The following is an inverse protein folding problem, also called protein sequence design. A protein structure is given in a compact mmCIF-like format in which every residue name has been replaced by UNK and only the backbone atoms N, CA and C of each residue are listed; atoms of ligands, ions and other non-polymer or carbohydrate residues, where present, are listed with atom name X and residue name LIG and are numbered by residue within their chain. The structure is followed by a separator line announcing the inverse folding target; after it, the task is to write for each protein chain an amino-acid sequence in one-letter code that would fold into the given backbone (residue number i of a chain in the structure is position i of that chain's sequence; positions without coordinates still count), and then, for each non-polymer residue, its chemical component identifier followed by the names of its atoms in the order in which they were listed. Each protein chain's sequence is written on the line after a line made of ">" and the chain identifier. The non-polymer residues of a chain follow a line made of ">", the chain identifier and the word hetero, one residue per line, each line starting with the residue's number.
data_IF_302584630095
#
_entry.id   IF_302584630095
#
_cell.length_a   1.000
_cell.length_b   1.000
_cell.length_c   1.000
_cell.angle_alpha   90.00
_cell.angle_beta   90.00
_cell.angle_gamma   90.00
#
_symmetry.space_group_name_H-M   'P 1'
#
loop_
_entity.id
_entity.type
_entity.pdbx_description
1 polymer ?
#
# COMPACT_ATOMS: atom_id res chain seq x y z
N UNK A 1 -0.67 19.24 17.93
CA UNK A 1 0.23 18.51 17.04
C UNK A 1 1.39 17.81 17.65
N UNK A 2 1.50 16.63 17.63
CA UNK A 2 2.54 15.85 18.38
C UNK A 2 3.97 15.58 17.37
N UNK A 3 5.16 15.63 18.06
CA UNK A 3 6.16 15.22 17.16
C UNK A 3 7.08 13.99 17.39
N UNK A 4 7.00 13.15 16.02
CA UNK A 4 7.45 12.06 16.02
C UNK A 4 9.17 12.35 15.45
N UNK A 5 10.47 12.33 16.34
CA UNK A 5 11.67 12.14 15.76
C UNK A 5 12.01 10.64 15.90
N UNK A 6 12.09 10.20 14.49
CA UNK A 6 12.29 9.22 13.99
C UNK A 6 14.16 9.06 13.24
N UNK A 7 15.15 8.69 13.53
CA UNK A 7 16.10 8.61 12.71
C UNK A 7 16.33 7.65 12.17
N UNK A 8 16.60 7.54 10.78
CA UNK A 8 16.74 6.93 9.69
C UNK A 8 17.88 6.80 9.01
N UNK A 9 18.17 5.54 8.22
CA UNK A 9 19.24 5.26 7.77
C UNK A 9 19.97 6.48 6.57
N UNK A 10 20.71 6.97 6.01
CA UNK A 10 20.95 8.04 5.18
C UNK A 10 20.64 7.71 3.90
N UNK A 11 20.46 5.73 3.16
CA UNK A 11 20.21 5.79 2.53
C UNK A 11 18.58 5.84 2.25
N UNK A 12 18.17 5.13 3.03
CA UNK A 12 16.91 5.48 3.15
C UNK A 12 16.03 6.64 2.95
N UNK A 13 16.29 7.38 3.43
CA UNK A 13 15.81 8.54 3.67
C UNK A 13 16.37 9.66 2.23
N UNK A 14 16.93 8.72 1.77
CA UNK A 14 17.54 9.66 -0.02
C UNK A 14 16.97 9.07 -0.52
N UNK A 15 16.42 8.11 -0.61
CA UNK A 15 15.13 7.11 -1.47
C UNK A 15 14.44 7.70 -0.66
N UNK A 16 13.87 7.77 -0.13
CA UNK A 16 12.33 8.62 0.06
C UNK A 16 11.95 9.88 -0.39
N UNK A 17 13.17 10.77 0.09
CA UNK A 17 13.04 11.82 -0.54
C UNK A 17 12.60 12.03 -2.05
N UNK A 18 13.93 11.84 -2.60
CA UNK A 18 13.48 11.42 -4.03
C UNK A 18 12.07 10.98 -4.83
N UNK A 19 11.58 9.71 -3.91
CA UNK A 19 10.10 9.48 -4.27
C UNK A 19 9.31 10.48 -3.84
N UNK A 20 9.41 11.27 -2.69
CA UNK A 20 8.50 11.94 -2.72
C UNK A 20 8.61 13.24 -3.21
N UNK A 21 9.87 13.63 -3.63
CA UNK A 21 10.02 14.81 -4.79
C UNK A 21 9.18 14.76 -6.15
N UNK A 22 9.26 13.41 -6.29
CA UNK A 22 8.87 13.20 -7.58
C UNK A 22 7.04 13.04 -8.02
N UNK A 23 6.59 12.31 -6.80
CA UNK A 23 5.12 12.28 -6.24
C UNK A 23 4.52 13.78 -5.72
N UNK A 24 4.83 14.90 -5.36
CA UNK A 24 4.82 15.62 -4.16
C UNK A 24 5.30 17.24 -4.84
N UNK A 25 6.14 17.10 -5.74
CA UNK A 25 7.08 18.33 -6.23
C UNK A 25 7.74 18.34 -5.11
N UNK A 26 9.06 19.70 -5.60
CA UNK A 26 9.90 20.37 -4.28
C UNK A 26 9.39 21.08 -3.44
N UNK A 27 8.38 21.40 -3.10
CA UNK A 27 7.89 22.77 -2.44
C UNK A 27 7.91 22.38 -1.41
N UNK A 28 8.08 23.34 -0.02
CA UNK A 28 7.91 23.38 1.02
C UNK A 28 6.53 23.21 1.35
N UNK A 29 6.61 21.94 2.33
CA UNK A 29 5.80 20.79 2.40
C UNK A 29 5.35 19.63 2.37
N UNK A 30 6.30 19.00 0.83
CA UNK A 30 5.99 18.02 0.26
C UNK A 30 6.47 16.48 0.95
N UNK A 31 7.56 16.68 1.74
CA UNK A 31 7.60 15.63 2.59
C UNK A 31 7.29 15.42 3.27
N UNK A 32 6.85 17.08 4.54
CA UNK A 32 5.15 16.37 5.57
C UNK A 32 4.41 15.56 4.78
N UNK A 33 4.09 16.18 3.26
CA UNK A 33 2.75 15.35 3.03
C UNK A 33 2.90 13.82 2.66
N UNK A 34 4.35 13.42 2.23
CA UNK A 34 4.81 12.30 1.81
C UNK A 34 4.78 11.28 3.03
N UNK A 35 5.62 11.85 4.04
CA UNK A 35 5.47 11.09 5.22
C UNK A 35 3.76 11.10 6.53
N UNK A 36 3.18 11.73 6.24
CA UNK A 36 1.85 11.50 5.91
C UNK A 36 1.17 10.29 5.49
N UNK A 37 1.23 10.63 4.18
CA UNK A 37 0.53 9.66 3.37
C UNK A 37 1.70 8.27 3.97
N UNK A 38 2.61 8.32 3.63
CA UNK A 38 3.31 7.11 3.95
C UNK A 38 2.68 6.23 5.87
N UNK A 39 2.85 6.81 6.21
CA UNK A 39 2.10 6.63 7.71
C UNK A 39 0.90 5.77 7.70
N UNK A 40 -0.30 6.90 6.92
CA UNK A 40 -1.37 6.16 6.80
C UNK A 40 -1.50 4.81 5.98
N UNK A 41 -0.51 4.74 4.75
CA UNK A 41 -0.57 3.24 4.27
C UNK A 41 0.20 2.38 4.48
N UNK A 42 1.11 2.73 5.89
CA UNK A 42 1.41 1.48 6.88
C UNK A 42 0.34 1.28 7.54
N UNK A 43 -0.40 2.52 8.20
CA UNK A 43 -1.57 1.67 9.27
C UNK A 43 -2.89 0.88 8.73
N UNK A 44 -3.06 1.51 7.24
CA UNK A 44 -3.81 0.72 6.36
C UNK A 44 -3.72 -0.57 5.98
N UNK A 45 -2.03 -1.01 6.10
CA UNK A 45 -1.59 -2.17 5.59
C UNK A 45 -1.27 -3.35 6.67
N UNK A 46 -1.30 -2.28 7.87
CA UNK A 46 -1.04 -3.40 9.23
C UNK A 46 -2.33 -3.93 9.63
N UNK A 47 -3.36 -2.63 9.32
CA UNK A 47 -5.28 -3.02 9.62
C UNK A 47 -5.45 -4.52 8.53
N UNK A 48 -5.04 -4.01 7.28
CA UNK A 48 -5.80 -5.45 6.35
C UNK A 48 -4.76 -6.82 6.78
N UNK A 49 -3.33 -6.73 7.06
CA UNK A 49 -2.99 -7.84 8.09
C UNK A 49 -3.32 -8.31 8.79
N UNK A 50 -4.22 -7.69 10.18
CA UNK A 50 -4.77 -7.98 11.08
C UNK A 50 -6.16 -8.10 11.09
N UNK A 51 -6.66 -8.01 10.04
CA UNK A 51 -8.31 -8.40 9.47
C UNK A 51 -8.00 -9.97 9.50
N UNK A 52 -8.29 -10.67 10.75
CA UNK A 52 -8.27 -12.44 10.36
C UNK A 52 -9.79 -12.53 9.76
N UNK A 53 -10.84 -11.85 9.83
CA UNK A 53 -11.69 -11.76 9.20
C UNK A 53 -12.29 -10.56 8.37
N UNK A 54 -11.39 -11.33 7.00
CA UNK A 54 -11.54 -10.12 5.63
C UNK A 54 -12.99 -10.68 5.40
N UNK A 55 -13.86 -9.66 5.80
CA UNK A 55 -15.67 -10.42 5.40
C UNK A 55 -15.52 -9.85 3.41
N UNK A 56 -16.53 -10.59 2.87
CA UNK A 56 -16.56 -10.52 1.58
C UNK A 56 -17.32 -8.81 0.94
N UNK A 57 -17.61 -8.07 2.10
CA UNK A 57 -17.94 -6.55 1.89
C UNK A 57 -16.65 -5.96 1.70
N UNK A 58 -15.42 -6.22 2.31
CA UNK A 58 -13.80 -5.61 2.24
C UNK A 58 -13.62 -6.13 0.94
N UNK A 59 -13.60 -7.39 0.95
CA UNK A 59 -12.66 -8.21 -0.88
C UNK A 59 -13.81 -7.65 -2.02
N UNK A 60 -14.85 -7.08 -1.96
CA UNK A 60 -15.06 -6.32 -2.56
C UNK A 60 -15.03 -5.03 -2.74
N UNK A 61 -14.61 -4.41 -1.91
CA UNK A 61 -14.27 -2.86 -1.87
C UNK A 61 -13.10 -2.49 -2.59
N UNK A 62 -12.04 -3.63 -2.08
CA UNK A 62 -10.60 -3.95 -2.83
C UNK A 62 -10.75 -3.94 -4.02
N UNK A 63 -11.49 -5.05 -4.73
CA UNK A 63 -12.27 -5.42 -6.11
C UNK A 63 -12.75 -4.67 -6.89
N UNK A 64 -12.84 -3.08 -6.45
CA UNK A 64 -14.00 -2.05 -6.81
C UNK A 64 -13.24 -1.51 -8.54
N UNK A 65 -12.13 -1.40 -7.87
CA UNK A 65 -11.42 -0.59 -9.19
C UNK A 65 -11.10 -1.45 -10.77
N UNK A 66 -11.26 -2.63 -10.14
CA UNK A 66 -10.51 -3.97 -11.33
C UNK A 66 -11.97 -3.78 -11.94
N UNK A 67 -11.63 -3.18 -13.72
CA UNK A 67 -12.40 -3.87 -14.89
C UNK A 67 -12.09 -4.95 -15.26
N UNK A 68 -12.54 -5.93 -14.33
CA UNK A 68 -12.32 -7.54 -15.08
C UNK A 68 -13.83 -7.70 -14.38
N UNK A 69 -14.43 -8.63 -15.41
CA UNK A 69 -15.70 -9.85 -15.03
C UNK A 69 -15.20 -10.87 -13.74
N UNK A 70 -16.19 -11.26 -13.06
CA UNK A 70 -16.10 -12.26 -12.09
C UNK A 70 -15.58 -13.30 -12.55
N UNK A 71 -15.96 -13.85 -14.07
CA UNK A 71 -15.39 -14.96 -14.54
C UNK A 71 -13.49 -14.75 -15.27
N UNK A 72 -12.79 -13.57 -15.29
CA UNK A 72 -11.64 -13.51 -15.09
C UNK A 72 -11.02 -13.35 -14.15
N UNK A 73 -11.53 -12.98 -12.94
CA UNK A 73 -11.08 -12.51 -11.62
C UNK A 73 -10.82 -14.28 -11.02
N UNK A 74 -11.75 -15.22 -11.17
CA UNK A 74 -11.67 -16.87 -11.24
C UNK A 74 -10.65 -17.53 -12.12
N UNK A 75 -10.46 -17.07 -13.44
CA UNK A 75 -9.26 -17.67 -14.04
C UNK A 75 -8.12 -17.06 -12.79
N UNK A 76 -8.04 -16.21 -13.07
CA UNK A 76 -6.64 -15.27 -12.46
C UNK A 76 -6.03 -16.06 -11.12
N UNK A 77 -6.97 -15.71 -10.55
CA UNK A 77 -7.11 -16.43 -9.20
C UNK A 77 -6.73 -18.21 -9.01
N UNK A 78 -7.57 -18.95 -10.17
CA UNK A 78 -7.05 -19.88 -10.55
C UNK A 78 -5.25 -20.48 -10.80
N UNK A 79 -4.97 -19.15 -11.40
CA UNK A 79 -4.03 -19.38 -12.35
C UNK A 79 -2.82 -19.55 -11.17
N UNK A 80 -2.74 -18.13 -10.17
CA UNK A 80 -2.51 -18.21 -9.11
C UNK A 80 -1.95 -19.36 -8.02
N UNK A 81 -3.04 -19.64 -7.86
CA UNK A 81 -3.22 -20.98 -7.17
C UNK A 81 -1.95 -22.25 -7.26
N UNK A 82 -2.86 -22.50 -8.14
CA UNK A 82 -1.82 -23.49 -9.34
C UNK A 82 -0.22 -23.08 -9.25
N UNK A 83 0.02 -22.23 -9.33
CA UNK A 83 1.56 -22.10 -9.55
C UNK A 83 1.97 -22.04 -8.14
N UNK A 84 1.24 -21.50 -6.89
CA UNK A 84 1.63 -21.55 -5.28
C UNK A 84 1.40 -23.14 -5.05
N UNK A 85 0.92 -24.46 -5.44
CA UNK A 85 0.98 -24.97 -5.50
C UNK A 85 1.72 -26.48 -5.72
N UNK A 86 2.32 -25.77 -7.02
CA UNK A 86 2.94 -26.87 -7.82
C UNK A 86 4.58 -26.17 -7.30
N UNK A 87 5.29 -25.48 -6.44
CA UNK A 87 6.17 -24.56 -5.95
C UNK A 87 6.16 -25.76 -4.73
#
# INVERSE_FOLDING_TARGET
>A
MGELKVTLDEELLKLFKERAYKIFGYKKGSLKSAVELAIKDFIERIDLLQREDLSVKDIRGLLKDLKVTSVELQHKALKLWVRECSS
#
